data_IF_283565633853
#
_entry.id   IF_283565633853
#
_cell.length_a   1.000
_cell.length_b   1.000
_cell.length_c   1.000
_cell.angle_alpha   90.00
_cell.angle_beta   90.00
_cell.angle_gamma   90.00
#
_symmetry.space_group_name_H-M   'P 1'
#
loop_
_entity.id
_entity.type
_entity.pdbx_description
1 polymer ?
#
# COMPACT_ATOMS: atom_id res chain seq x y z
N UNK A 1 1.14 -25.65 -10.99
CA UNK A 1 1.31 -24.37 -10.82
C UNK A 1 0.22 -24.03 -9.13
N UNK A 2 1.41 -23.53 -8.40
CA UNK A 2 1.26 -23.67 -7.10
C UNK A 2 0.12 -22.20 -6.73
N UNK A 3 -1.17 -22.68 -6.22
CA UNK A 3 -2.02 -21.42 -5.91
C UNK A 3 -1.38 -20.31 -5.46
N UNK A 4 -0.20 -20.25 -4.50
CA UNK A 4 0.25 -19.44 -4.17
C UNK A 4 1.21 -18.75 -5.02
N UNK A 5 1.37 -19.12 -5.81
CA UNK A 5 1.87 -18.04 -6.98
C UNK A 5 0.88 -16.68 -7.59
N UNK A 6 -0.26 -17.32 -7.53
CA UNK A 6 -1.63 -16.71 -8.26
C UNK A 6 -2.17 -15.47 -6.72
N UNK A 7 -2.09 -16.19 -5.54
CA UNK A 7 -2.71 -15.03 -4.27
C UNK A 7 -1.36 -15.28 -3.26
N UNK A 8 -0.23 -14.67 -3.13
CA UNK A 8 0.44 -14.58 -2.54
C UNK A 8 0.56 -14.04 -1.38
N UNK A 9 -1.12 -12.66 -1.13
CA UNK A 9 -1.24 -12.85 0.37
C UNK A 9 -1.82 -13.65 1.34
N UNK A 10 -1.93 -15.16 0.73
CA UNK A 10 -2.09 -15.91 1.91
C UNK A 10 -0.75 -16.19 2.56
N UNK A 11 0.05 -16.53 1.55
CA UNK A 11 1.56 -16.46 2.59
C UNK A 11 1.61 -14.97 3.97
N UNK A 12 1.36 -14.42 3.51
CA UNK A 12 1.54 -13.48 4.69
C UNK A 12 1.12 -13.25 5.88
N UNK A 13 -0.48 -14.04 6.22
CA UNK A 13 -1.18 -14.13 7.29
C UNK A 13 -0.09 -15.05 8.04
N UNK A 14 0.95 -15.93 7.43
CA UNK A 14 1.61 -16.85 8.18
C UNK A 14 3.03 -16.26 8.90
N UNK A 15 3.16 -15.14 8.38
CA UNK A 15 4.44 -14.43 8.85
C UNK A 15 4.05 -13.50 9.90
N UNK A 16 2.03 -13.23 10.29
CA UNK A 16 2.00 -12.02 10.92
C UNK A 16 2.53 -12.55 12.48
N UNK A 17 2.72 -11.66 13.20
CA UNK A 17 2.50 -11.54 14.77
C UNK A 17 2.08 -10.50 15.58
N UNK A 18 1.96 -10.65 17.09
CA UNK A 18 1.42 -9.36 17.28
C UNK A 18 2.22 -8.22 17.15
N UNK A 19 3.70 -8.51 17.35
CA UNK A 19 4.80 -7.11 17.34
C UNK A 19 4.34 -6.63 15.72
N UNK A 20 4.10 -7.37 14.75
CA UNK A 20 4.54 -6.96 13.33
C UNK A 20 3.44 -6.57 13.07
N UNK A 21 1.71 -6.52 13.34
CA UNK A 21 0.83 -5.63 13.47
C UNK A 21 0.76 -4.60 14.21
N UNK A 22 1.58 -4.36 15.13
CA UNK A 22 1.63 -2.82 15.82
C UNK A 22 2.51 -1.76 14.90
N UNK A 23 3.45 -2.99 14.27
CA UNK A 23 4.65 -1.55 13.82
C UNK A 23 4.27 -1.63 12.41
N UNK A 24 3.44 -2.12 11.60
CA UNK A 24 3.07 -2.21 10.25
C UNK A 24 1.45 -1.26 10.48
N UNK A 25 0.70 -1.20 11.75
CA UNK A 25 -0.66 0.17 12.30
C UNK A 25 0.29 1.37 11.45
N UNK A 26 1.47 1.18 13.06
CA UNK A 26 2.54 2.78 12.78
C UNK A 26 2.83 3.31 11.75
N UNK A 27 3.60 1.80 10.90
CA UNK A 27 3.97 2.60 9.66
C UNK A 27 3.35 2.76 8.50
N UNK A 28 1.60 2.47 8.54
CA UNK A 28 0.92 2.77 7.44
C UNK A 28 0.33 4.08 8.06
N UNK A 29 -0.21 4.24 9.51
CA UNK A 29 -0.25 5.74 9.32
C UNK A 29 0.56 6.95 9.13
N UNK A 30 1.92 6.61 9.50
CA UNK A 30 3.03 7.30 9.03
C UNK A 30 2.85 8.10 7.59
N UNK A 31 2.87 6.44 6.93
CA UNK A 31 3.11 6.40 6.00
C UNK A 31 2.22 7.38 4.72
N UNK A 32 0.45 6.81 5.26
CA UNK A 32 -0.38 7.86 4.96
C UNK A 32 -0.36 9.17 5.13
N UNK A 33 -0.21 10.05 5.79
CA UNK A 33 -0.14 11.27 6.47
C UNK A 33 1.03 12.17 5.11
N UNK A 34 2.16 11.30 5.07
CA UNK A 34 3.03 11.39 4.11
C UNK A 34 2.17 11.31 2.62
N UNK A 35 1.67 10.78 2.29
CA UNK A 35 1.01 10.04 0.85
C UNK A 35 0.01 10.82 0.23
N UNK A 36 -0.38 12.16 1.54
CA UNK A 36 -1.95 12.58 0.93
C UNK A 36 -1.84 13.97 0.59
N UNK A 37 -0.35 14.59 1.46
CA UNK A 37 -0.21 16.05 0.53
C UNK A 37 0.80 15.29 -0.52
N UNK A 38 1.22 14.15 -1.02
CA UNK A 38 2.45 13.84 -2.08
C UNK A 38 1.25 13.80 -3.02
N UNK A 39 0.52 12.44 -3.02
CA UNK A 39 -0.67 12.66 -3.99
C UNK A 39 -1.40 13.52 -5.30
N UNK A 40 -1.40 14.54 -3.77
CA UNK A 40 -2.36 15.96 -4.26
C UNK A 40 -1.52 16.83 -4.71
N UNK A 41 -0.35 17.00 -4.70
CA UNK A 41 0.54 17.65 -5.49
C UNK A 41 1.08 16.82 -6.81
N UNK A 42 1.09 15.56 -6.61
CA UNK A 42 1.20 14.97 -8.12
C UNK A 42 -0.19 15.16 -8.91
N UNK A 43 -1.25 15.05 -8.36
CA UNK A 43 -2.23 15.12 -9.52
C UNK A 43 -2.65 16.41 -9.73
N UNK A 44 -2.10 17.35 -9.17
CA UNK A 44 -2.09 18.88 -9.22
C UNK A 44 -1.00 19.19 -10.68
N UNK A 45 0.16 18.66 -10.38
CA UNK A 45 1.21 18.84 -11.42
C UNK A 45 1.10 18.51 -12.94
N UNK A 46 -0.05 17.09 -12.41
CA UNK A 46 -0.21 16.14 -13.60
C UNK A 46 -1.43 16.85 -14.68
N UNK A 47 -2.04 18.17 -14.41
CA UNK A 47 -3.35 18.86 -14.36
C UNK A 47 -4.54 17.87 -13.77
N UNK A 48 -5.04 16.98 -13.28
CA UNK A 48 -5.79 16.43 -12.87
C UNK A 48 -6.45 16.91 -11.78
N UNK A 49 -7.77 16.60 -11.15
CA UNK A 49 -8.62 17.04 -10.21
C UNK A 49 -7.66 16.53 -8.94
N UNK A 50 -7.13 17.20 -8.23
CA UNK A 50 -6.80 16.72 -6.84
C UNK A 50 -6.86 15.00 -6.24
N UNK A 51 -8.37 14.99 -6.46
CA UNK A 51 -9.35 13.89 -5.87
C UNK A 51 -8.20 12.59 -6.37
N UNK A 52 -8.49 12.82 -7.77
CA UNK A 52 -7.50 11.19 -8.47
C UNK A 52 -6.34 11.22 -7.56
N UNK A 53 -5.55 11.89 -7.19
CA UNK A 53 -4.29 11.59 -5.93
C UNK A 53 -4.66 11.08 -4.76
N UNK A 54 -6.06 10.94 -4.03
CA UNK A 54 -6.48 10.50 -3.06
C UNK A 54 -7.13 8.82 -3.64
N UNK A 55 -7.31 8.93 -5.30
CA UNK A 55 -8.09 7.42 -5.53
C UNK A 55 -6.83 6.32 -5.69
N UNK A 56 -5.69 7.17 -6.44
CA UNK A 56 -4.51 6.23 -6.50
C UNK A 56 -3.33 6.11 -5.24
N UNK A 57 -3.34 6.87 -4.33
CA UNK A 57 -2.90 6.70 -3.12
C UNK A 57 -4.17 5.57 -1.70
N UNK A 58 -4.89 5.29 -2.65
CA UNK A 58 -5.90 4.32 -1.55
C UNK A 58 -5.61 2.61 -2.13
N UNK A 59 -5.91 3.10 -3.74
CA UNK A 59 -6.37 2.00 -4.69
C UNK A 59 -5.12 1.41 -5.03
N UNK A 60 -3.45 1.67 -5.51
CA UNK A 60 -2.51 1.28 -5.72
C UNK A 60 -1.69 0.83 -4.54
N UNK A 61 -1.58 0.89 -3.29
CA UNK A 61 -1.48 -0.01 -1.82
C UNK A 61 -1.97 -0.90 -1.93
N UNK A 62 -3.73 -0.84 -1.91
CA UNK A 62 -4.25 -2.32 -1.64
C UNK A 62 -4.00 -3.27 -2.29
N UNK A 63 -3.31 -2.96 -4.10
CA UNK A 63 -3.27 -4.03 -4.97
C UNK A 63 -2.31 -4.45 -4.82
N UNK A 64 -1.09 -3.18 -4.41
CA UNK A 64 0.59 -3.75 -4.58
C UNK A 64 0.14 -4.78 -3.12
N UNK A 65 -0.28 -4.45 -1.98
CA UNK A 65 -0.15 -5.53 -0.91
C UNK A 65 -0.89 -6.96 -0.95
N UNK A 66 -1.42 -6.95 -1.91
CA UNK A 66 -2.80 -8.16 -2.63
C UNK A 66 -1.90 -8.92 -3.25
N UNK A 67 -0.97 -8.51 -4.23
CA UNK A 67 -0.42 -8.38 -5.39
C UNK A 67 1.53 -8.86 -5.56
N UNK A 68 1.65 -7.74 -4.73
CA UNK A 68 3.60 -7.61 -4.25
C UNK A 68 4.25 -8.66 -4.33
N UNK A 69 5.19 -8.73 -4.34
CA UNK A 69 5.84 -10.31 -4.65
C UNK A 69 7.00 -9.82 -2.85
N UNK A 70 6.99 -9.00 -2.23
CA UNK A 70 7.94 -7.92 -1.49
C UNK A 70 6.90 -7.23 0.09
N UNK A 71 7.20 -7.88 1.07
CA UNK A 71 6.59 -8.26 2.31
C UNK A 71 6.95 -6.08 2.82
N UNK A 72 7.43 -5.55 2.21
CA UNK A 72 8.17 -4.76 3.24
C UNK A 72 8.07 -3.39 2.09
N UNK A 73 7.64 -3.73 0.35
CA UNK A 73 7.72 -2.49 -0.43
C UNK A 73 6.28 -2.08 -0.08
N UNK A 74 6.85 -0.51 0.20
CA UNK A 74 5.47 0.49 -0.39
C UNK A 74 5.36 1.19 -1.60
N UNK A 75 4.14 0.62 -1.95
CA UNK A 75 3.95 1.13 -3.62
C UNK A 75 2.82 2.22 -3.20
N UNK A 76 3.08 3.77 -3.66
CA UNK A 76 2.20 4.83 -3.79
C UNK A 76 3.27 6.04 -3.57
#
# INVERSE_FOLDING_TARGET
>A
MKFETFFPFLIWFKLLTKGSIKADFIAGLTGAVIVLPQGVAFATIAGLPPEYGLYTAMVTPIVAALFGSSFHLVSG
#
